data_IF_369886105486
#
_entry.id   IF_369886105486
#
_cell.length_a   1.000
_cell.length_b   1.000
_cell.length_c   1.000
_cell.angle_alpha   90.00
_cell.angle_beta   90.00
_cell.angle_gamma   90.00
#
_symmetry.space_group_name_H-M   'P 1'
#
loop_
_entity.id
_entity.type
_entity.pdbx_description
1 polymer ?
#
# COMPACT_ATOMS: atom_id res chain seq x y z
N UNK A 1 12.70 -20.43 57.88
CA UNK A 1 13.73 -20.67 56.98
C UNK A 1 14.76 -19.62 57.35
N UNK A 2 15.90 -20.01 58.18
CA UNK A 2 16.46 -19.29 58.84
C UNK A 2 16.74 -17.49 58.06
N UNK A 3 16.92 -16.76 59.07
CA UNK A 3 17.27 -15.07 58.54
C UNK A 3 18.39 -15.22 57.53
N UNK A 4 19.71 -16.36 58.01
CA UNK A 4 20.61 -16.37 57.07
C UNK A 4 20.49 -16.67 55.92
N UNK A 5 19.36 -17.53 55.36
CA UNK A 5 18.99 -17.58 54.29
C UNK A 5 18.32 -16.58 52.98
N UNK A 6 17.38 -15.82 53.84
CA UNK A 6 16.98 -14.53 53.53
C UNK A 6 18.23 -13.82 53.21
N UNK A 7 18.88 -13.41 54.10
CA UNK A 7 19.85 -12.57 53.81
C UNK A 7 21.26 -12.82 52.23
N UNK A 8 20.93 -14.01 52.11
CA UNK A 8 22.16 -14.92 51.33
C UNK A 8 20.98 -14.82 50.03
N UNK A 9 19.70 -15.01 50.11
CA UNK A 9 18.66 -14.45 48.47
C UNK A 9 18.73 -13.41 48.34
N UNK A 10 19.06 -12.26 48.94
CA UNK A 10 19.19 -10.70 48.81
C UNK A 10 20.24 -10.27 48.57
N UNK A 11 20.92 -11.07 48.95
CA UNK A 11 22.98 -10.46 48.40
C UNK A 11 22.44 -10.59 46.86
N UNK A 12 22.41 -12.10 46.44
CA UNK A 12 22.32 -12.39 45.07
C UNK A 12 21.16 -12.19 44.42
N UNK A 13 20.22 -11.42 44.55
CA UNK A 13 19.34 -10.81 43.76
C UNK A 13 20.01 -9.68 43.57
N UNK A 14 20.84 -9.07 44.37
CA UNK A 14 20.70 -7.77 44.15
C UNK A 14 22.31 -7.57 43.19
N UNK A 15 23.16 -9.05 43.09
CA UNK A 15 24.34 -9.03 43.07
C UNK A 15 23.65 -9.42 41.03
N UNK A 16 23.10 -10.03 40.97
CA UNK A 16 22.43 -10.22 39.65
C UNK A 16 21.68 -9.53 38.74
N UNK A 17 21.27 -8.38 39.60
CA UNK A 17 20.67 -7.00 39.06
C UNK A 17 22.00 -5.84 38.64
N UNK A 18 23.05 -6.15 39.52
CA UNK A 18 23.97 -5.06 39.45
C UNK A 18 25.00 -5.57 38.36
N UNK A 19 25.23 -7.06 37.97
CA UNK A 19 25.66 -8.00 36.94
C UNK A 19 25.11 -7.60 35.84
N UNK A 20 23.50 -7.65 35.82
CA UNK A 20 22.40 -7.11 34.72
C UNK A 20 23.00 -5.68 34.16
N UNK A 21 22.52 -4.49 34.77
CA UNK A 21 22.62 -3.37 34.81
C UNK A 21 24.54 -2.98 34.22
N UNK A 22 25.14 -3.74 34.68
CA UNK A 22 26.78 -3.40 34.07
C UNK A 22 27.03 -3.99 32.74
N UNK A 23 25.94 -5.07 31.62
CA UNK A 23 26.15 -5.28 30.78
C UNK A 23 25.58 -4.94 29.67
N UNK A 24 24.88 -3.68 29.91
CA UNK A 24 23.98 -3.20 29.10
C UNK A 24 24.88 -1.46 28.73
N UNK A 25 26.54 -1.50 29.00
CA UNK A 25 26.77 -0.72 29.02
C UNK A 25 28.83 -0.60 28.36
N UNK A 26 28.41 -1.56 28.35
CA UNK A 26 29.98 -1.85 27.48
C UNK A 26 30.07 -2.19 26.02
N UNK A 27 28.84 -1.88 25.45
CA UNK A 27 28.90 -2.40 23.81
C UNK A 27 29.31 -1.17 23.27
N UNK A 28 28.72 0.30 23.85
CA UNK A 28 28.62 1.49 23.18
C UNK A 28 29.66 2.50 22.69
N UNK A 29 30.79 1.81 22.99
CA UNK A 29 31.91 2.50 23.32
C UNK A 29 32.97 2.02 21.67
N UNK A 30 33.10 1.46 21.25
CA UNK A 30 34.13 1.62 20.01
C UNK A 30 33.74 1.01 18.69
N UNK A 31 33.73 2.67 18.24
CA UNK A 31 33.70 2.44 16.90
C UNK A 31 34.88 3.42 16.22
N UNK A 32 35.89 2.75 15.49
CA UNK A 32 37.03 3.87 15.08
C UNK A 32 36.21 4.78 13.98
N UNK A 33 36.66 5.32 13.73
CA UNK A 33 36.03 6.37 12.64
C UNK A 33 37.15 6.49 11.63
N UNK A 34 37.18 5.57 10.77
CA UNK A 34 37.61 5.56 9.27
C UNK A 34 37.54 6.84 8.34
N UNK A 35 38.22 7.51 8.47
CA UNK A 35 38.54 8.57 8.14
C UNK A 35 38.92 8.04 6.57
N UNK A 36 37.83 8.02 5.56
CA UNK A 36 38.08 7.93 3.92
C UNK A 36 38.47 8.94 3.14
N UNK A 37 40.26 8.70 3.13
CA UNK A 37 40.55 9.68 2.21
C UNK A 37 40.35 9.42 0.82
N UNK A 38 39.38 10.25 0.32
CA UNK A 38 39.18 9.39 -1.45
C UNK A 38 39.99 10.03 -2.53
N UNK A 39 41.05 8.97 -2.77
CA UNK A 39 42.01 9.15 -3.42
C UNK A 39 41.19 9.38 -5.21
N UNK A 40 41.34 10.32 -6.00
CA UNK A 40 40.56 10.39 -6.99
C UNK A 40 41.97 10.04 -8.28
N UNK A 41 41.72 8.69 -8.49
CA UNK A 41 42.39 8.16 -9.53
C UNK A 41 41.82 8.73 -10.95
N UNK A 42 42.45 9.34 -11.90
CA UNK A 42 42.23 9.32 -12.80
C UNK A 42 42.30 8.56 -13.92
N UNK A 43 41.30 7.22 -14.59
CA UNK A 43 41.09 6.63 -15.25
C UNK A 43 40.92 7.07 -17.02
N UNK A 44 41.44 7.21 -17.45
CA UNK A 44 41.13 7.22 -19.19
C UNK A 44 41.35 6.30 -19.52
N UNK A 45 40.11 5.57 -19.93
CA UNK A 45 39.05 4.98 -20.76
C UNK A 45 38.70 5.04 -21.74
N UNK A 46 39.45 5.50 -22.97
CA UNK A 46 38.73 5.83 -24.65
C UNK A 46 37.47 4.51 -24.93
N UNK A 47 36.67 5.19 -25.05
CA UNK A 47 35.59 5.04 -25.54
C UNK A 47 35.48 3.86 -26.85
N UNK A 48 35.19 3.17 -27.26
CA UNK A 48 34.52 2.39 -28.15
C UNK A 48 33.36 2.87 -29.41
N UNK A 49 33.54 3.16 -30.20
CA UNK A 49 32.85 3.53 -31.29
C UNK A 49 31.87 2.86 -32.03
N UNK A 50 30.44 2.54 -31.24
CA UNK A 50 29.73 1.87 -31.32
C UNK A 50 28.74 2.20 -32.37
N UNK A 51 28.11 2.00 -34.03
CA UNK A 51 27.69 2.24 -35.03
C UNK A 51 26.24 2.11 -34.19
N UNK A 52 25.67 3.14 -34.07
CA UNK A 52 23.99 2.72 -33.95
C UNK A 52 23.54 2.89 -34.74
N UNK A 53 22.94 1.34 -35.12
CA UNK A 53 21.77 1.10 -36.12
C UNK A 53 20.63 1.52 -35.46
N UNK A 54 19.90 2.35 -36.16
CA UNK A 54 18.84 2.89 -35.76
C UNK A 54 17.44 2.19 -36.26
N UNK A 55 17.39 1.36 -35.33
CA UNK A 55 15.93 -0.06 -35.00
C UNK A 55 14.78 1.16 -35.17
N UNK A 56 14.31 1.41 -36.20
CA UNK A 56 12.85 2.26 -36.02
C UNK A 56 12.01 1.11 -35.17
N UNK A 57 11.47 1.61 -33.53
CA UNK A 57 11.03 0.88 -32.44
C UNK A 57 9.73 1.93 -33.16
N UNK A 58 8.79 1.60 -33.56
CA UNK A 58 7.48 2.18 -33.22
C UNK A 58 6.95 1.90 -32.29
N UNK A 59 6.95 3.59 -31.77
CA UNK A 59 6.75 3.54 -29.89
C UNK A 59 4.73 4.01 -30.46
N UNK A 60 4.24 2.48 -29.92
CA UNK A 60 2.67 2.54 -30.10
C UNK A 60 2.58 2.92 -28.83
N UNK A 61 2.17 4.89 -29.08
CA UNK A 61 1.58 5.39 -27.95
C UNK A 61 0.19 4.36 -27.36
N UNK A 62 0.33 3.56 -26.07
CA UNK A 62 -0.50 3.10 -25.71
C UNK A 62 -1.54 3.96 -24.75
N UNK A 63 -1.80 4.73 -25.53
CA UNK A 63 -2.76 5.70 -25.60
C UNK A 63 -4.38 5.25 -24.31
N UNK A 64 -4.71 5.19 -23.20
CA UNK A 64 -5.61 5.21 -22.83
C UNK A 64 -6.66 5.05 -23.77
N UNK A 65 -7.26 3.67 -23.81
CA UNK A 65 -8.23 3.08 -24.44
C UNK A 65 -9.91 3.00 -23.43
N UNK A 66 -11.21 3.63 -23.64
CA UNK A 66 -12.37 3.96 -23.26
C UNK A 66 -12.66 2.32 -22.82
N UNK A 67 -11.95 1.06 -23.59
CA UNK A 67 -12.12 -0.21 -22.94
C UNK A 67 -10.76 -0.69 -22.11
N UNK A 68 -11.61 -1.08 -21.48
CA UNK A 68 -10.93 -1.79 -20.20
C UNK A 68 -9.30 -2.78 -20.97
N UNK A 69 -8.31 -2.42 -20.44
CA UNK A 69 -7.91 -3.95 -20.48
C UNK A 69 -8.22 -5.17 -20.34
N UNK A 70 -7.50 -5.89 -21.12
CA UNK A 70 -7.89 -7.40 -20.65
C UNK A 70 -7.50 -7.82 -19.72
N UNK A 71 -8.15 -7.92 -18.60
CA UNK A 71 -7.81 -8.93 -17.04
C UNK A 71 -7.24 -10.68 -17.40
N UNK A 72 -6.41 -10.85 -16.34
CA UNK A 72 -5.75 -11.88 -16.33
C UNK A 72 -6.74 -12.35 -16.14
N UNK A 73 -6.95 -13.98 -17.04
CA UNK A 73 -8.04 -14.90 -16.61
C UNK A 73 -7.75 -15.81 -15.47
N UNK A 74 -6.52 -15.49 -14.38
CA UNK A 74 -6.38 -16.63 -13.46
C UNK A 74 -6.98 -15.53 -12.19
N UNK A 75 -7.25 -14.09 -12.50
CA UNK A 75 -8.02 -13.28 -11.97
C UNK A 75 -9.43 -13.42 -11.78
N UNK A 76 -9.60 -13.40 -12.37
CA UNK A 76 -11.57 -13.54 -12.86
C UNK A 76 -12.10 -14.57 -12.35
N UNK A 77 -11.42 -16.04 -11.72
CA UNK A 77 -11.94 -17.23 -10.59
C UNK A 77 -12.77 -17.62 -11.56
N UNK A 78 -14.21 -17.96 -11.06
CA UNK A 78 -14.89 -18.93 -11.90
C UNK A 78 -16.21 -17.66 -12.31
N UNK A 79 -15.52 -16.20 -12.60
CA UNK A 79 -16.40 -15.54 -13.04
C UNK A 79 -16.37 -15.18 -14.56
N UNK A 80 -16.97 -15.24 -15.66
CA UNK A 80 -16.80 -14.73 -16.96
C UNK A 80 -16.16 -13.04 -16.85
N UNK A 81 -15.33 -12.72 -18.05
CA UNK A 81 -14.88 -11.58 -18.04
C UNK A 81 -16.20 -10.18 -18.29
N UNK A 82 -16.95 -10.49 -18.81
CA UNK A 82 -17.79 -9.62 -18.70
C UNK A 82 -18.90 -9.07 -17.40
N UNK A 83 -18.70 -10.44 -16.32
CA UNK A 83 -19.31 -10.26 -14.71
C UNK A 83 -18.58 -9.34 -14.58
N UNK A 84 -17.17 -9.29 -14.36
CA UNK A 84 -16.40 -8.15 -14.22
C UNK A 84 -15.87 -7.23 -14.36
N UNK A 85 -16.45 -6.60 -16.27
CA UNK A 85 -16.24 -5.44 -16.76
C UNK A 85 -17.84 -4.57 -16.30
N UNK A 86 -18.71 -4.61 -15.88
CA UNK A 86 -20.02 -3.95 -15.32
C UNK A 86 -19.46 -3.66 -13.93
N UNK A 87 -18.80 -4.09 -13.21
CA UNK A 87 -17.81 -2.86 -12.28
C UNK A 87 -16.92 -1.67 -12.46
N UNK A 88 -17.92 -0.55 -13.01
CA UNK A 88 -17.43 0.65 -13.20
C UNK A 88 -17.69 1.80 -12.64
N UNK A 89 -16.89 2.98 -12.63
CA UNK A 89 -17.68 4.37 -12.77
C UNK A 89 -17.05 5.15 -13.56
N UNK A 90 -17.74 6.13 -13.85
CA UNK A 90 -17.04 7.33 -14.51
C UNK A 90 -16.31 8.28 -14.14
N UNK A 91 -15.13 8.90 -13.87
CA UNK A 91 -13.96 9.01 -13.22
C UNK A 91 -14.52 10.65 -13.90
N UNK A 92 -14.00 11.96 -12.73
CA UNK A 92 -14.14 13.09 -13.08
C UNK A 92 -13.46 13.32 -14.40
N UNK A 93 -12.74 12.88 -15.23
CA UNK A 93 -12.38 13.20 -16.59
C UNK A 93 -13.52 12.95 -17.52
N UNK A 94 -14.65 12.18 -17.01
CA UNK A 94 -15.47 11.58 -17.95
C UNK A 94 -15.44 10.00 -18.55
N UNK A 95 -14.38 9.37 -18.47
CA UNK A 95 -14.12 8.11 -18.81
C UNK A 95 -14.49 6.73 -17.95
N UNK A 96 -14.51 5.95 -18.47
CA UNK A 96 -14.60 4.56 -17.67
C UNK A 96 -13.76 4.18 -16.74
N UNK A 97 -13.90 4.29 -15.25
CA UNK A 97 -12.83 3.40 -14.64
C UNK A 97 -13.32 2.13 -13.98
N UNK A 98 -12.66 0.77 -13.63
CA UNK A 98 -12.62 -0.34 -12.86
C UNK A 98 -13.10 0.75 -11.59
N UNK A 99 -14.16 0.00 -10.31
CA UNK A 99 -14.47 0.07 -9.02
C UNK A 99 -13.87 -1.18 -8.30
N UNK A 100 -14.49 -0.97 -7.71
CA UNK A 100 -14.42 -2.25 -6.40
C UNK A 100 -16.06 -2.82 -6.52
N UNK A 101 -16.10 -4.30 -6.59
CA UNK A 101 -16.73 -5.36 -6.61
C UNK A 101 -16.56 -5.99 -5.73
N UNK A 102 -17.94 -6.99 -5.16
CA UNK A 102 -17.79 -7.75 -4.32
C UNK A 102 -17.56 -9.03 -4.38
N UNK A 103 -16.53 -9.58 -3.76
CA UNK A 103 -16.01 -10.91 -4.37
C UNK A 103 -16.50 -12.42 -4.76
N UNK A 104 -18.13 -12.28 -4.55
CA UNK A 104 -18.92 -13.23 -4.84
C UNK A 104 -20.35 -12.43 -5.57
N UNK A 105 -20.79 -12.42 -6.76
CA UNK A 105 -21.53 -11.69 -7.30
C UNK A 105 -22.77 -12.57 -8.16
N UNK A 106 -23.68 -12.14 -8.27
CA UNK A 106 -24.52 -12.59 -9.27
C UNK A 106 -24.35 -12.92 -11.14
N UNK A 107 -24.15 -13.83 -11.79
CA UNK A 107 -23.65 -13.96 -12.93
C UNK A 107 -24.66 -13.14 -13.56
N UNK A 108 -26.05 -12.83 -13.54
CA UNK A 108 -27.03 -11.98 -14.36
C UNK A 108 -27.60 -11.61 -13.53
N UNK A 109 -27.58 -10.25 -12.99
CA UNK A 109 -28.18 -9.42 -11.65
C UNK A 109 -30.14 -9.93 -11.71
N UNK A 110 -30.49 -9.51 -13.43
CA UNK A 110 -31.52 -9.83 -13.60
C UNK A 110 -32.11 -11.24 -13.64
N UNK A 111 -31.58 -12.27 -13.27
CA UNK A 111 -31.80 -13.90 -13.72
C UNK A 111 -30.88 -14.34 -12.76
N UNK A 112 -31.73 -14.63 -11.53
CA UNK A 112 -31.33 -15.19 -10.36
C UNK A 112 -30.95 -16.91 -10.61
N UNK A 113 -31.69 -17.35 -11.94
CA UNK A 113 -31.28 -18.62 -12.29
C UNK A 113 -30.21 -19.15 -12.27
N UNK A 114 -29.51 -17.95 -13.26
CA UNK A 114 -27.91 -18.17 -13.67
C UNK A 114 -26.77 -18.27 -12.22
N UNK A 115 -27.31 -18.39 -11.04
CA UNK A 115 -26.51 -18.43 -9.91
C UNK A 115 -25.55 -17.13 -9.81
N UNK A 116 -24.99 -17.40 -8.88
CA UNK A 116 -23.35 -16.76 -8.65
C UNK A 116 -22.26 -17.04 -8.72
N UNK A 117 -20.76 -16.67 -9.30
CA UNK A 117 -19.46 -16.69 -8.98
C UNK A 117 -19.06 -15.63 -8.58
N UNK A 118 -17.23 -16.29 -8.22
CA UNK A 118 -16.93 -15.80 -7.25
C UNK A 118 -15.64 -15.84 -8.23
N UNK A 119 -14.98 -13.97 -8.03
CA UNK A 119 -13.47 -13.49 -8.52
C UNK A 119 -12.42 -14.33 -7.87
N UNK A 120 -11.25 -14.58 -8.37
CA UNK A 120 -9.72 -14.92 -7.79
C UNK A 120 -9.56 -13.89 -7.28
N UNK A 121 -9.89 -12.37 -6.73
CA UNK A 121 -9.48 -11.80 -6.02
C UNK A 121 -10.65 -10.65 -5.19
N UNK A 122 -10.36 -10.10 -4.33
CA UNK A 122 -10.46 -8.98 -3.87
C UNK A 122 -10.28 -7.45 -3.42
N UNK A 123 -10.93 -6.60 -3.47
CA UNK A 123 -10.85 -5.07 -3.12
C UNK A 123 -10.60 -4.66 -1.84
N UNK A 124 -11.44 -4.88 -0.36
CA UNK A 124 -11.35 -5.03 0.43
C UNK A 124 -12.66 -4.42 1.05
N UNK A 125 -13.43 -3.69 2.22
CA UNK A 125 -14.11 -2.74 2.35
C UNK A 125 -14.87 -2.68 1.56
N UNK A 126 -15.91 -2.28 1.50
CA UNK A 126 -17.20 -1.98 0.88
C UNK A 126 -17.33 -0.29 0.60
N UNK A 127 -16.62 0.29 -0.20
CA UNK A 127 -16.48 1.85 -0.56
C UNK A 127 -17.32 2.78 0.31
N UNK A 128 -18.80 2.12 -0.04
CA UNK A 128 -20.12 2.91 0.11
C UNK A 128 -20.75 2.64 1.20
N UNK A 129 -19.83 3.37 2.68
CA UNK A 129 -20.46 3.04 4.08
C UNK A 129 -20.08 4.61 4.55
N UNK A 130 -21.18 4.91 5.50
CA UNK A 130 -21.21 5.79 6.55
C UNK A 130 -21.18 7.05 5.83
N UNK A 131 -20.74 7.96 5.80
CA UNK A 131 -20.48 9.27 5.34
C UNK A 131 -20.09 9.11 3.82
N UNK A 132 -19.63 7.94 3.01
CA UNK A 132 -19.24 7.80 1.55
C UNK A 132 -19.68 7.09 1.07
N UNK A 133 -20.67 7.80 0.07
CA UNK A 133 -21.59 6.90 -0.99
C UNK A 133 -21.17 7.35 -2.36
N UNK A 134 -19.83 7.50 -2.60
CA UNK A 134 -19.50 7.10 -4.40
C UNK A 134 -18.41 6.17 -4.03
N UNK A 135 -18.27 5.12 -5.62
CA UNK A 135 -17.18 4.21 -5.67
C UNK A 135 -15.86 4.42 -6.41
N UNK A 136 -14.59 4.46 -5.75
CA UNK A 136 -13.52 5.19 -6.02
C UNK A 136 -13.17 4.44 -7.64
N UNK A 137 -13.02 5.18 -8.65
CA UNK A 137 -12.11 5.27 -9.89
C UNK A 137 -10.68 5.09 -9.61
N UNK A 138 -10.48 3.80 -9.40
CA UNK A 138 -9.71 2.90 -9.64
C UNK A 138 -8.36 3.18 -10.52
N UNK A 139 -7.33 3.59 -10.14
CA UNK A 139 -6.39 3.96 -11.54
C UNK A 139 -6.37 5.69 -12.02
N UNK A 140 -6.84 6.38 -11.38
CA UNK A 140 -7.52 7.87 -12.07
C UNK A 140 -6.43 8.42 -11.51
N UNK A 141 -5.43 8.26 -10.97
CA UNK A 141 -3.87 8.79 -10.52
C UNK A 141 -2.96 8.83 -11.62
N UNK A 142 -2.95 7.10 -11.53
CA UNK A 142 -2.03 6.68 -12.46
C UNK A 142 -2.54 6.78 -13.88
N UNK A 143 -3.82 7.07 -14.35
CA UNK A 143 -3.82 7.87 -15.76
C UNK A 143 -3.46 8.89 -15.92
N UNK A 144 -3.37 9.94 -15.03
CA UNK A 144 -3.02 10.81 -15.11
C UNK A 144 -1.48 11.62 -15.06
N UNK A 145 -0.68 10.29 -14.10
CA UNK A 145 0.35 9.81 -14.55
C UNK A 145 1.01 9.31 -15.79
N UNK A 146 0.00 8.89 -16.58
CA UNK A 146 0.36 8.14 -17.70
C UNK A 146 1.17 6.49 -17.73
N UNK A 147 0.58 6.31 -15.90
CA UNK A 147 1.47 5.16 -15.57
C UNK A 147 -0.12 3.94 -16.08
N UNK A 148 -0.23 3.67 -17.16
CA UNK A 148 -1.19 2.82 -17.92
C UNK A 148 -1.17 0.98 -17.64
N UNK A 149 0.33 0.52 -16.91
CA UNK A 149 0.24 -0.22 -16.03
C UNK A 149 -0.41 -0.46 -15.19
N UNK A 150 -0.13 0.31 -14.20
CA UNK A 150 -1.20 0.33 -12.78
C UNK A 150 -2.79 0.24 -13.25
N UNK A 151 -3.26 1.02 -13.88
CA UNK A 151 -4.43 0.68 -14.01
C UNK A 151 -4.55 -0.70 -14.63
N UNK A 152 -4.00 -1.63 -15.47
CA UNK A 152 -4.10 -2.61 -16.01
C UNK A 152 -4.05 -3.57 -14.89
N UNK A 153 -3.61 -3.29 -13.69
CA UNK A 153 -3.24 -4.11 -12.49
C UNK A 153 -4.32 -3.49 -11.43
N UNK A 154 -5.84 -4.25 -12.31
CA UNK A 154 -6.92 -3.60 -11.27
C UNK A 154 -6.72 -4.64 -9.65
N UNK A 155 -6.98 -5.81 -9.91
CA UNK A 155 -6.74 -6.72 -8.61
C UNK A 155 -6.05 -6.33 -7.18
N UNK A 156 -4.81 -5.54 -7.85
CA UNK A 156 -3.73 -4.65 -7.14
C UNK A 156 -4.98 -3.57 -5.86
N UNK A 157 -5.79 -2.98 -6.49
CA UNK A 157 -6.93 -2.00 -5.66
C UNK A 157 -7.16 -2.59 -4.24
N UNK A 158 -6.89 -2.00 -2.80
CA UNK A 158 -7.24 -2.36 -1.99
C UNK A 158 -8.15 -1.21 -1.19
N UNK A 159 -9.55 -1.40 -0.78
CA UNK A 159 -10.23 -0.26 0.35
C UNK A 159 -10.36 -0.64 1.18
N UNK A 160 -9.57 0.21 2.24
CA UNK A 160 -9.93 0.55 3.85
C UNK A 160 -10.73 0.91 4.36
N UNK A 161 -11.75 0.62 5.16
CA UNK A 161 -13.03 2.16 5.67
C UNK A 161 -12.69 1.66 7.27
N UNK A 162 -13.01 2.78 7.99
CA UNK A 162 -13.07 3.08 9.38
C UNK A 162 -14.15 3.74 9.79
N UNK A 163 -14.93 3.48 10.63
CA UNK A 163 -15.81 4.17 11.25
C UNK A 163 -15.83 5.11 11.96
N UNK A 164 -16.13 6.36 12.19
CA UNK A 164 -16.31 7.27 13.23
C UNK A 164 -16.52 6.38 14.74
N UNK A 165 -16.08 5.71 15.14
CA UNK A 165 -15.75 5.14 16.60
C UNK A 165 -14.51 5.72 17.29
N UNK A 166 -14.39 5.44 18.58
CA UNK A 166 -13.07 6.19 19.81
C UNK A 166 -13.48 5.11 20.99
N UNK A 167 -12.51 4.95 21.28
CA UNK A 167 -12.21 4.11 22.69
C UNK A 167 -12.28 4.97 23.78
N UNK A 168 -11.70 6.25 23.19
CA UNK A 168 -11.70 7.37 24.59
C UNK A 168 -9.94 8.00 24.40
N UNK A 169 -9.32 7.52 23.42
CA UNK A 169 -8.21 7.39 23.42
C UNK A 169 -7.66 8.51 22.37
N UNK A 170 -9.47 9.79 21.18
CA UNK A 170 -8.66 10.90 20.89
C UNK A 170 -9.62 11.18 19.61
N UNK A 171 -9.68 9.76 18.93
CA UNK A 171 -10.20 10.07 17.28
C UNK A 171 -11.57 9.83 16.73
N UNK A 172 -12.44 10.98 16.83
CA UNK A 172 -13.80 11.20 16.14
C UNK A 172 -13.55 11.30 14.56
N UNK A 173 -12.60 10.51 13.94
CA UNK A 173 -13.08 10.49 12.32
C UNK A 173 -13.76 9.54 11.88
N UNK A 174 -13.67 9.70 10.37
CA UNK A 174 -14.37 8.77 9.63
C UNK A 174 -13.39 8.61 8.40
N UNK A 175 -12.87 7.21 7.98
CA UNK A 175 -11.79 7.63 7.16
C UNK A 175 -12.21 6.47 6.14
N UNK A 176 -11.68 6.77 5.03
CA UNK A 176 -11.63 5.67 3.70
C UNK A 176 -10.12 5.95 3.12
N UNK A 177 -9.47 5.01 3.02
CA UNK A 177 -8.23 4.67 2.22
C UNK A 177 -8.26 4.03 0.91
N UNK A 178 -7.82 4.09 -0.08
CA UNK A 178 -7.57 3.43 -1.63
C UNK A 178 -6.15 3.47 -2.10
N UNK A 179 -5.78 2.15 -1.95
CA UNK A 179 -4.19 2.23 -2.32
C UNK A 179 -4.38 1.23 -3.86
N UNK A 180 -3.78 1.12 -4.23
CA UNK A 180 -3.02 -0.31 -5.61
C UNK A 180 -1.76 -0.66 -4.52
N UNK A 181 -2.28 -2.04 -4.35
CA UNK A 181 -0.97 -3.00 -3.64
C UNK A 181 -1.18 -4.28 -4.34
N UNK A 182 -0.10 -4.09 -5.96
CA UNK A 182 -0.11 -4.99 -6.60
C UNK A 182 0.30 -5.91 -5.97
N UNK A 183 -0.38 -7.23 -4.96
CA UNK A 183 0.19 -8.51 -4.80
C UNK A 183 0.25 -9.58 -5.52
N UNK A 184 -0.25 -8.95 -6.71
CA UNK A 184 -0.28 -10.15 -7.81
C UNK A 184 0.63 -9.87 -8.90
N UNK A 185 1.29 -8.97 -9.28
CA UNK A 185 1.46 -8.09 -10.22
C UNK A 185 3.22 -8.14 -9.82
N UNK A 186 4.23 -8.48 -10.71
CA UNK A 186 5.79 -8.35 -11.46
C UNK A 186 5.97 -6.77 -11.72
N UNK A 187 5.07 -6.16 -11.57
CA UNK A 187 5.25 -4.34 -11.47
C UNK A 187 5.91 -3.71 -10.19
N UNK A 188 4.94 -4.22 -9.00
CA UNK A 188 5.72 -3.99 -8.01
C UNK A 188 7.07 -4.09 -7.11
N UNK A 189 7.75 -4.52 -7.87
CA UNK A 189 9.19 -5.09 -7.76
C UNK A 189 9.94 -3.84 -8.06
N UNK A 190 9.45 -2.99 -8.85
CA UNK A 190 10.46 -2.39 -9.71
C UNK A 190 9.74 -0.84 -9.55
N UNK A 191 8.66 -0.66 -8.98
CA UNK A 191 7.66 0.82 -9.33
C UNK A 191 7.82 1.29 -7.69
N UNK A 192 8.06 2.27 -7.73
CA UNK A 192 8.23 2.86 -6.47
C UNK A 192 6.61 3.56 -6.03
N UNK A 193 5.91 3.99 -7.59
CA UNK A 193 4.59 5.38 -7.01
C UNK A 193 3.40 4.22 -7.53
N UNK A 194 2.39 4.43 -6.67
CA UNK A 194 1.14 3.87 -6.91
C UNK A 194 0.32 4.57 -6.35
N UNK A 195 -0.99 4.39 -6.67
CA UNK A 195 -2.37 5.16 -6.44
C UNK A 195 -2.67 5.10 -5.09
N UNK A 196 -2.88 6.13 -4.41
CA UNK A 196 -3.41 6.63 -3.04
C UNK A 196 -5.15 7.46 -3.22
N UNK A 197 -5.89 6.83 -2.92
CA UNK A 197 -6.37 8.10 -2.57
C UNK A 197 -7.46 7.72 -1.04
N UNK A 198 -7.57 9.42 -0.17
CA UNK A 198 -7.26 9.15 0.91
C UNK A 198 -8.80 10.28 1.45
N UNK A 199 -10.14 9.52 1.74
CA UNK A 199 -11.14 10.29 2.22
C UNK A 199 -11.21 10.70 3.54
N UNK A 200 -10.96 11.73 4.43
CA UNK A 200 -11.83 11.73 6.00
C UNK A 200 -12.99 12.16 5.76
N UNK A 201 -13.76 12.26 6.88
CA UNK A 201 -14.76 13.12 7.37
C UNK A 201 -14.58 13.30 9.04
N UNK A 202 -13.99 14.26 9.34
CA UNK A 202 -13.61 14.65 11.10
C UNK A 202 -14.76 14.72 11.64
N UNK A 203 -14.49 15.03 13.47
CA UNK A 203 -15.46 15.27 14.14
C UNK A 203 -16.47 16.14 14.11
N UNK A 204 -15.67 17.43 13.40
CA UNK A 204 -16.38 18.48 12.81
C UNK A 204 -17.09 18.28 11.75
N UNK A 205 -17.18 17.66 11.34
CA UNK A 205 -17.91 17.34 9.51
C UNK A 205 -17.14 17.98 8.28
N UNK A 206 -15.82 18.59 8.82
CA UNK A 206 -14.61 18.53 7.58
C UNK A 206 -14.30 17.51 6.55
N UNK A 207 -14.32 17.54 5.81
CA UNK A 207 -13.93 16.65 4.64
C UNK A 207 -12.69 17.12 3.74
N UNK A 208 -12.29 15.64 3.81
CA UNK A 208 -10.53 15.66 3.12
C UNK A 208 -11.19 14.91 2.33
N UNK A 209 -10.29 15.33 1.11
CA UNK A 209 -10.43 14.07 -0.19
C UNK A 209 -9.04 14.62 -0.91
N UNK A 210 -8.17 13.78 -1.01
CA UNK A 210 -7.00 13.26 -1.92
C UNK A 210 -6.81 12.45 -2.56
N UNK A 211 -6.15 12.34 -3.83
CA UNK A 211 -5.73 11.43 -4.75
C UNK A 211 -4.54 11.94 -5.30
N UNK A 212 -3.67 10.72 -5.72
CA UNK A 212 -2.37 10.80 -6.08
C UNK A 212 -1.36 9.79 -6.31
N UNK A 213 -0.62 9.95 -6.76
CA UNK A 213 0.65 8.79 -7.12
C UNK A 213 1.48 9.47 -5.63
N UNK A 214 1.61 8.22 -4.97
CA UNK A 214 2.51 8.07 -4.02
C UNK A 214 3.74 7.28 -3.52
N UNK A 215 4.51 7.27 -3.27
CA UNK A 215 5.98 6.67 -3.11
C UNK A 215 5.63 5.90 -2.16
N UNK A 216 6.05 4.37 -2.42
CA UNK A 216 6.03 3.80 -1.21
C UNK A 216 7.56 3.26 -0.86
N UNK A 217 8.77 4.04 -1.03
CA UNK A 217 9.80 3.94 -0.70
C UNK A 217 10.32 3.18 -1.69
N UNK A 218 11.66 2.33 -1.22
CA UNK A 218 12.61 1.26 -1.85
C UNK A 218 12.19 0.06 -1.77
N UNK A 219 12.28 -0.85 -2.68
CA UNK A 219 12.09 -2.69 -2.25
C UNK A 219 13.20 -2.92 -1.23
N UNK A 220 12.20 -3.57 -0.60
CA UNK A 220 13.02 -4.49 0.88
C UNK A 220 13.25 -6.06 1.22
N UNK A 221 13.67 -6.59 -0.15
CA UNK A 221 12.79 -7.83 0.03
C UNK A 221 13.49 -8.70 1.20
N UNK A 222 13.45 -8.65 2.49
CA UNK A 222 13.54 -9.31 3.15
C UNK A 222 12.53 -9.80 4.69
N UNK A 223 12.73 -10.72 5.56
CA UNK A 223 11.96 -11.10 6.46
C UNK A 223 12.55 -10.06 7.69
N UNK A 224 12.65 -8.95 7.70
CA UNK A 224 13.37 -8.17 8.36
C UNK A 224 12.59 -7.03 9.10
N UNK A 225 12.99 -5.90 9.89
CA UNK A 225 12.00 -5.42 10.49
C UNK A 225 11.02 -4.35 10.02
N UNK A 226 10.12 -3.51 10.55
CA UNK A 226 8.80 -2.79 9.60
C UNK A 226 9.50 -1.59 9.91
N UNK A 227 9.98 -1.00 9.03
CA UNK A 227 10.71 0.78 8.62
C UNK A 227 10.73 1.17 7.73
N UNK A 228 9.85 2.18 7.15
CA UNK A 228 9.87 2.93 6.18
C UNK A 228 10.03 2.45 4.16
N UNK A 229 10.17 1.19 3.90
CA UNK A 229 10.46 0.50 2.82
C UNK A 229 9.47 -0.04 2.49
N UNK A 230 9.35 -0.77 1.09
CA UNK A 230 7.96 -1.47 0.58
C UNK A 230 8.78 -2.90 0.90
N UNK A 231 8.43 -3.64 1.82
CA UNK A 231 8.45 -4.84 2.54
C UNK A 231 7.55 -6.22 1.15
N UNK A 232 8.29 -6.72 0.85
CA UNK A 232 7.71 -7.97 -0.34
C UNK A 232 8.31 -9.34 0.52
N UNK A 233 7.41 -10.22 0.34
CA UNK A 233 8.20 -11.46 1.02
C UNK A 233 9.12 -11.94 -0.51
N UNK A 234 10.31 -12.39 0.29
CA UNK A 234 10.73 -13.48 -0.47
C UNK A 234 10.49 -15.23 -0.30
N UNK A 235 11.57 -15.56 -0.96
CA UNK A 235 11.97 -16.78 -1.20
C UNK A 235 12.33 -17.69 0.53
N UNK A 236 13.43 -17.30 0.84
CA UNK A 236 13.27 -17.23 2.19
C UNK A 236 12.50 -16.71 3.07
N UNK A 237 11.68 -15.53 2.90
CA UNK A 237 10.91 -15.50 3.96
C UNK A 237 9.65 -16.44 3.89
N UNK A 238 8.85 -17.30 2.42
CA UNK A 238 8.49 -17.77 2.33
C UNK A 238 8.60 -19.51 2.88
N UNK A 239 9.99 -19.92 2.59
CA UNK A 239 10.53 -20.95 3.20
C UNK A 239 10.40 -21.11 5.01
N UNK A 240 10.35 -19.89 5.48
CA UNK A 240 10.23 -19.82 7.30
C UNK A 240 8.71 -19.62 7.45
N UNK A 241 7.76 -19.82 6.91
CA UNK A 241 6.29 -19.01 6.81
C UNK A 241 6.00 -17.88 7.20
N UNK A 242 7.05 -17.12 6.77
CA UNK A 242 6.88 -15.85 6.85
C UNK A 242 6.01 -15.08 5.32
N UNK A 243 4.61 -14.46 5.66
CA UNK A 243 4.19 -14.51 4.29
C UNK A 243 4.06 -12.98 3.77
N UNK A 244 3.74 -12.03 4.84
CA UNK A 244 3.75 -11.01 4.81
C UNK A 244 4.40 -9.96 3.80
N UNK A 245 3.80 -8.58 3.23
CA UNK A 245 4.36 -7.53 2.69
C UNK A 245 3.36 -6.36 3.26
N UNK A 246 4.38 -5.02 3.49
CA UNK A 246 3.89 -3.72 4.08
C UNK A 246 4.64 -2.98 3.11
N UNK A 247 3.66 -1.53 3.06
CA UNK A 247 4.09 -0.82 2.17
C UNK A 247 3.92 0.34 2.60
N UNK A 248 4.78 1.21 2.89
CA UNK A 248 4.75 2.74 3.23
C UNK A 248 4.39 3.09 2.59
N UNK A 249 3.36 4.31 2.53
CA UNK A 249 2.71 5.30 1.27
C UNK A 249 3.63 6.99 1.87
N UNK A 250 3.83 7.55 1.01
CA UNK A 250 4.37 9.05 1.41
C UNK A 250 3.57 9.78 0.63
N UNK A 251 2.65 10.44 1.35
CA UNK A 251 1.79 11.58 0.88
C UNK A 251 1.54 12.81 1.22
N UNK A 252 2.23 13.33 0.34
CA UNK A 252 2.44 14.87 0.24
C UNK A 252 1.17 15.94 -0.54
N UNK A 253 0.57 16.41 -0.29
CA UNK A 253 -0.35 17.24 -1.07
C UNK A 253 -0.61 18.64 -1.05
N UNK A 254 -0.07 19.89 -1.93
CA UNK A 254 0.03 21.10 -2.52
C UNK A 254 1.40 21.74 -1.90
N UNK A 255 1.77 22.93 -1.69
CA UNK A 255 2.88 23.52 -1.87
C UNK A 255 3.98 23.05 -1.36
N UNK A 256 5.00 22.56 -2.32
CA UNK A 256 5.78 21.61 -1.23
C UNK A 256 6.89 21.87 -0.39
N UNK A 257 6.84 21.59 0.96
CA UNK A 257 8.43 20.66 1.79
C UNK A 257 7.38 20.37 2.81
N UNK A 258 8.30 19.66 4.11
CA UNK A 258 7.77 18.92 4.85
C UNK A 258 6.74 19.91 5.99
N UNK A 259 7.14 20.97 5.69
CA UNK A 259 6.65 22.44 6.65
C UNK A 259 5.48 22.64 5.50
N UNK A 260 5.18 22.82 4.64
CA UNK A 260 4.20 23.32 3.68
C UNK A 260 3.22 22.80 3.40
N UNK A 261 2.96 21.15 2.72
CA UNK A 261 2.11 20.78 3.14
C UNK A 261 0.64 20.67 3.22
N UNK A 262 -0.33 21.30 2.35
CA UNK A 262 -1.49 21.24 2.99
C UNK A 262 -2.39 20.02 3.45
N UNK A 263 -1.71 19.08 2.96
CA UNK A 263 -2.11 17.54 3.55
C UNK A 263 -1.01 16.78 3.31
N UNK A 264 -0.59 16.20 4.67
CA UNK A 264 0.27 15.02 4.56
C UNK A 264 -0.34 13.64 5.19
N UNK A 265 0.03 12.37 4.81
CA UNK A 265 0.03 11.01 5.40
C UNK A 265 0.75 10.18 5.02
N UNK A 266 1.20 9.27 6.18
CA UNK A 266 2.38 8.06 6.13
C UNK A 266 1.93 6.64 6.49
N UNK A 267 0.49 5.99 5.65
CA UNK A 267 -0.10 5.28 6.23
C UNK A 267 0.91 3.83 5.80
N UNK A 268 1.36 3.01 6.63
CA UNK A 268 1.50 1.54 6.32
C UNK A 268 0.52 0.63 5.94
N UNK A 269 0.85 -0.15 4.74
CA UNK A 269 -0.33 -0.90 4.38
C UNK A 269 -0.25 -2.02 4.14
N UNK A 270 -0.85 -3.03 4.96
CA UNK A 270 -0.02 -4.33 5.31
C UNK A 270 -0.85 -5.67 4.64
N UNK A 271 -0.55 -6.57 3.85
CA UNK A 271 -1.25 -7.84 3.83
C UNK A 271 -0.56 -8.92 3.65
N UNK A 272 -1.36 -9.88 5.14
CA UNK A 272 -1.19 -10.91 5.97
C UNK A 272 -0.86 -12.14 5.16
N UNK A 273 -1.13 -12.15 4.24
CA UNK A 273 -1.45 -13.35 3.30
C UNK A 273 -1.33 -13.11 1.71
N UNK A 274 -0.28 -12.50 1.23
CA UNK A 274 -0.40 -11.17 -0.36
C UNK A 274 -0.25 -13.16 -1.03
N UNK A 275 -0.84 -12.70 -2.31
CA UNK A 275 -0.62 -14.19 -3.28
C UNK A 275 0.57 -14.49 -4.26
N UNK A 276 1.67 -13.55 -4.35
CA UNK A 276 3.16 -14.00 -4.69
C UNK A 276 4.13 -13.86 -3.76
N UNK A 277 5.12 -14.07 -3.95
CA UNK A 277 6.48 -13.64 -3.41
C UNK A 277 7.41 -13.58 -4.73
N UNK A 278 8.80 -13.10 -4.07
CA UNK A 278 9.91 -12.32 -5.24
C UNK A 278 11.08 -13.80 -5.05
N UNK A 279 11.68 -14.09 -5.84
CA UNK A 279 13.15 -14.61 -5.72
C UNK A 279 14.29 -14.02 -5.71
N UNK A 280 15.08 -14.02 -5.03
CA UNK A 280 15.98 -12.70 -4.84
C UNK A 280 17.04 -12.32 -6.31
N UNK A 281 17.24 -11.47 -6.87
CA UNK A 281 18.10 -11.38 -7.73
C UNK A 281 17.09 -11.53 -8.95
N UNK A 282 15.16 -11.51 -8.95
CA UNK A 282 14.76 -11.87 -10.00
C UNK A 282 13.38 -10.61 -9.59
N UNK A 283 13.96 -9.41 -10.50
CA UNK A 283 13.02 -8.69 -10.43
C UNK A 283 11.77 -8.49 -11.46
N UNK A 284 12.05 -9.42 -12.30
CA UNK A 284 10.99 -9.77 -13.30
C UNK A 284 9.87 -10.24 -13.68
N UNK A 285 9.24 -11.13 -12.77
CA UNK A 285 8.26 -11.60 -12.31
C UNK A 285 8.73 -11.99 -10.39
N UNK A 286 7.13 -12.68 -10.28
CA UNK A 286 6.76 -12.97 -8.67
C UNK A 286 6.41 -14.03 -9.01
N UNK A 287 6.19 -15.07 -7.86
CA UNK A 287 5.92 -16.49 -7.60
C UNK A 287 4.57 -16.39 -7.09
N UNK A 288 3.36 -17.57 -7.54
CA UNK A 288 2.55 -17.72 -6.46
C UNK A 288 2.95 -18.39 -5.34
N UNK A 289 2.46 -17.88 -4.00
CA UNK A 289 2.72 -18.95 -2.68
C UNK A 289 2.06 -20.22 -2.45
N UNK A 290 0.58 -19.94 -3.18
CA UNK A 290 -0.30 -20.75 -2.72
C UNK A 290 -0.14 -22.44 -3.71
N UNK A 291 1.12 -22.32 -4.18
CA UNK A 291 1.31 -23.15 -5.10
C UNK A 291 2.87 -24.27 -4.92
N UNK A 292 3.21 -22.95 -3.45
CA UNK A 292 4.67 -23.80 -3.34
C UNK A 292 3.92 -24.01 -1.75
N UNK A 293 3.16 -23.67 -1.07
CA UNK A 293 2.51 -23.71 0.41
C UNK A 293 1.59 -24.79 0.51
N UNK A 294 0.57 -24.50 -1.07
CA UNK A 294 -0.45 -25.53 -0.63
C UNK A 294 -0.74 -26.18 -1.83
N UNK A 295 0.14 -26.31 -2.59
CA UNK A 295 0.14 -27.61 -4.14
C UNK A 295 -1.00 -26.66 -5.06
N UNK A 296 -1.68 -25.39 -4.79
CA UNK A 296 -3.10 -24.63 -5.34
C UNK A 296 -2.50 -24.53 -6.60
N UNK A 297 -2.91 -24.03 -7.79
CA UNK A 297 -3.18 -23.29 -8.98
C UNK A 297 -3.25 -21.78 -8.13
N UNK A 298 -2.68 -21.18 -9.43
CA UNK A 298 -2.96 -19.54 -8.90
C UNK A 298 -4.58 -19.27 -8.63
N UNK A 299 -4.42 -18.20 -7.88
CA UNK A 299 -6.09 -17.78 -7.75
C UNK A 299 -7.30 -18.88 -7.78
N UNK A 300 -6.76 -20.06 -7.47
CA UNK A 300 -7.75 -21.22 -6.71
C UNK A 300 -8.38 -20.60 -5.26
N UNK A 301 -9.82 -20.75 -5.35
CA UNK A 301 -10.71 -19.65 -4.15
C UNK A 301 -10.32 -20.72 -3.27
N UNK A 302 -9.99 -21.76 -3.02
CA UNK A 302 -9.69 -22.48 -1.47
C UNK A 302 -7.96 -22.09 -1.13
N UNK A 303 -7.57 -21.35 -1.56
CA UNK A 303 -5.95 -21.00 -1.41
C UNK A 303 -6.14 -19.92 -0.09
N UNK A 304 -5.63 -19.98 0.77
CA UNK A 304 -5.08 -18.89 2.04
C UNK A 304 -4.63 -17.53 1.39
N UNK A 305 -3.74 -17.71 0.09
CA UNK A 305 -3.25 -16.82 -0.28
C UNK A 305 -3.73 -15.60 -1.23
N UNK A 306 -4.48 -15.02 -0.86
CA UNK A 306 -5.54 -13.95 -1.96
C UNK A 306 -5.75 -12.78 -1.55
N UNK A 307 -4.46 -12.23 -0.54
CA UNK A 307 -4.25 -11.18 -0.45
C UNK A 307 -5.16 -10.51 0.55
N UNK A 308 -6.00 -11.03 1.13
CA UNK A 308 -7.74 -10.59 1.76
C UNK A 308 -7.64 -10.28 3.06
N UNK A 309 -6.30 -10.48 3.83
CA UNK A 309 -6.50 -10.64 5.44
C UNK A 309 -5.23 -9.11 5.42
N UNK A 310 -5.75 -7.59 5.76
CA UNK A 310 -4.91 -6.93 5.34
C UNK A 310 -5.40 -5.80 6.65
N UNK A 311 -4.51 -5.28 6.84
CA UNK A 311 -4.07 -3.83 7.91
C UNK A 311 -3.63 -2.72 7.60
N UNK A 312 -3.30 -1.51 7.90
CA UNK A 312 -3.78 -0.04 8.21
C UNK A 312 -2.49 -0.17 9.36
N UNK A 313 -1.32 0.08 9.35
CA UNK A 313 -0.57 0.65 10.09
C UNK A 313 -0.14 2.06 10.55
N UNK A 314 -0.38 2.72 11.36
CA UNK A 314 0.20 3.79 11.52
C UNK A 314 -0.81 5.08 10.83
N UNK A 315 -2.23 4.96 10.77
CA UNK A 315 -2.92 6.10 9.73
C UNK A 315 -2.68 7.34 10.10
N UNK A 316 -1.34 8.11 9.78
CA UNK A 316 -0.77 9.73 10.52
C UNK A 316 -1.41 10.24 9.36
N UNK A 317 -2.20 11.30 9.86
CA UNK A 317 -2.70 12.14 8.93
C UNK A 317 -2.15 13.87 9.36
N UNK A 318 -1.73 14.86 8.84
CA UNK A 318 -1.94 15.81 9.30
C UNK A 318 -2.20 17.17 7.87
N UNK A 319 -3.02 18.18 8.80
CA UNK A 319 -3.32 19.05 7.82
C UNK A 319 -2.22 20.47 8.17
N UNK A 320 -2.26 21.15 7.04
CA UNK A 320 -1.46 22.57 7.03
C UNK A 320 -1.86 23.93 5.86
N UNK A 321 -3.48 23.68 5.43
CA UNK A 321 -3.90 24.48 4.61
C UNK A 321 -4.36 25.78 4.38
N UNK A 322 -3.10 26.82 4.39
CA UNK A 322 -3.24 27.66 4.58
C UNK A 322 -4.27 28.43 3.22
N UNK A 323 -4.34 27.79 2.50
CA UNK A 323 -5.34 28.36 1.29
C UNK A 323 -6.72 28.33 0.97
N UNK A 324 -6.80 28.19 0.18
CA UNK A 324 -8.09 27.55 -0.94
C UNK A 324 -8.07 26.08 0.14
N UNK A 325 -9.49 25.65 0.28
CA UNK A 325 -10.10 24.50 0.14
C UNK A 325 -9.92 23.29 -0.81
N UNK A 326 -10.46 24.09 -2.12
CA UNK A 326 -10.22 23.01 -3.20
C UNK A 326 -8.81 23.66 -4.32
N UNK A 327 -8.18 22.91 -4.62
CA UNK A 327 -6.78 23.48 -5.62
C UNK A 327 -6.78 21.93 -6.49
N UNK A 328 -6.00 22.13 -7.49
CA UNK A 328 -5.56 21.55 -8.47
C UNK A 328 -3.66 21.07 -7.92
N UNK A 329 -3.92 19.59 -8.19
CA UNK A 329 -2.34 19.58 -8.41
C UNK A 329 -2.14 18.17 -9.50
N UNK A 330 -0.85 18.83 -10.00
CA UNK A 330 -0.58 17.24 -10.96
C UNK A 330 -0.57 16.06 -10.37
N UNK A 331 -0.25 14.51 -10.66
CA UNK A 331 -0.57 13.40 -10.49
C UNK A 331 0.05 13.33 -9.19
N UNK A 332 1.11 13.64 -8.73
CA UNK A 332 2.13 13.52 -7.37
C UNK A 332 2.00 14.59 -6.35
N UNK A 333 0.51 14.99 -6.21
CA UNK A 333 0.13 16.24 -5.19
C UNK A 333 0.73 17.51 -5.22
N UNK A 334 1.73 17.82 -6.28
CA UNK A 334 2.14 19.46 -6.16
C UNK A 334 0.80 19.84 -6.59
N UNK A 335 0.94 21.48 -6.41
CA UNK A 335 -0.28 22.32 -6.73
C UNK A 335 0.23 22.69 -8.20
N UNK A 336 -0.71 23.22 -9.01
CA UNK A 336 -0.70 23.57 -10.47
C UNK A 336 -0.89 24.76 -10.13
N UNK A 337 -0.40 26.02 -10.47
CA UNK A 337 -0.73 27.72 -10.39
C UNK A 337 -1.54 27.87 -11.75
N UNK A 338 -1.71 26.92 -12.93
CA UNK A 338 -2.27 26.74 -14.46
C UNK A 338 -3.26 26.77 -13.93
N UNK A 339 -4.15 27.14 -15.38
CA UNK A 339 -5.40 26.83 -15.78
C UNK A 339 -5.52 25.57 -15.79
N UNK A 340 -6.16 24.22 -14.92
CA UNK A 340 -6.31 22.79 -15.35
C UNK A 340 -7.40 22.13 -15.06
N UNK A 341 -7.54 21.26 -15.71
CA UNK A 341 -8.61 20.02 -15.74
C UNK A 341 -8.84 18.81 -15.48
N UNK A 342 -9.80 17.85 -15.26
CA UNK A 342 -9.62 16.42 -14.76
C UNK A 342 -9.15 15.76 -15.41
N UNK A 343 -9.11 15.95 -16.77
CA UNK A 343 -8.02 15.08 -17.57
C UNK A 343 -6.24 15.47 -16.82
N UNK A 344 -5.99 16.47 -17.30
CA UNK A 344 -4.58 16.36 -16.73
C UNK A 344 -4.00 16.97 -15.87
N UNK A 345 -5.12 17.15 -14.22
CA UNK A 345 -4.86 17.54 -13.07
C UNK A 345 -6.14 16.92 -12.31
N UNK A 346 -5.56 16.58 -10.90
CA UNK A 346 -6.00 15.67 -9.94
C UNK A 346 -7.03 17.24 -8.65
N UNK A 347 -8.12 17.23 -8.60
CA UNK A 347 -8.55 18.29 -7.96
C UNK A 347 -8.84 17.49 -6.38
N UNK A 348 -7.95 18.38 -5.62
CA UNK A 348 -7.75 18.25 -4.29
C UNK A 348 -8.69 18.82 -3.58
N UNK A 349 -9.10 18.15 -2.24
CA UNK A 349 -9.96 18.99 -0.73
C UNK A 349 -9.23 18.63 -0.01
N UNK A 350 -9.12 19.93 0.50
CA UNK A 350 -8.41 19.72 2.14
C UNK A 350 -9.04 21.00 3.02
N UNK A 351 -9.15 21.32 4.21
CA UNK A 351 -10.10 21.72 4.75
C UNK A 351 -9.32 23.26 5.39
N UNK A 352 -9.68 24.49 4.89
CA UNK A 352 -9.07 25.87 4.96
C UNK A 352 -8.77 25.94 6.06
N UNK A 353 -7.42 26.69 6.65
CA UNK A 353 -7.32 27.09 8.25
C UNK A 353 -7.37 26.01 9.04
N UNK A 354 -7.12 24.62 8.51
CA UNK A 354 -7.12 23.55 9.45
C UNK A 354 -5.87 22.89 9.55
N UNK A 355 -5.51 22.95 11.03
CA UNK A 355 -3.82 22.44 11.34
C UNK A 355 -4.49 21.37 12.78
N UNK A 356 -3.88 20.09 12.19
CA UNK A 356 -3.90 18.88 13.37
C UNK A 356 -2.79 18.14 12.79
N UNK A 357 -2.63 17.53 13.82
CA UNK A 357 -1.86 16.26 13.72
C UNK A 357 -3.20 14.89 14.36
N UNK A 358 -2.84 13.75 13.47
CA UNK A 358 -3.49 12.85 13.35
C UNK A 358 -3.09 11.65 13.37
N UNK A 359 -2.98 11.12 15.02
CA UNK A 359 -2.20 9.78 14.84
C UNK A 359 -3.61 8.54 15.59
N UNK A 360 -3.19 7.40 14.92
CA UNK A 360 -4.69 6.44 15.13
C UNK A 360 -3.93 5.09 15.37
N UNK A 361 -3.30 5.17 16.27
CA UNK A 361 -2.63 3.72 16.97
C UNK A 361 -3.87 2.59 17.17
N UNK A 362 -5.00 3.09 17.05
CA UNK A 362 -6.44 2.48 17.58
C UNK A 362 -6.50 1.64 15.96
N UNK A 363 -5.88 1.54 14.81
CA UNK A 363 -6.30 0.20 13.78
C UNK A 363 -5.09 -0.98 14.31
N UNK A 364 -4.66 -0.46 15.33
CA UNK A 364 -3.81 -2.37 15.60
C UNK A 364 -4.83 -3.08 16.61
N UNK A 365 -5.97 -3.07 16.27
CA UNK A 365 -7.46 -3.40 17.18
C UNK A 365 -7.08 -5.21 17.43
N UNK A 366 -6.50 -5.93 16.44
CA UNK A 366 -6.51 -7.32 17.01
C UNK A 366 -4.43 -7.16 17.37
N UNK A 367 -4.61 -8.84 18.76
CA UNK A 367 -3.70 -9.01 18.84
C UNK A 367 -2.57 -9.28 18.24
N UNK A 368 -1.39 -8.78 18.11
CA UNK A 368 -0.54 -9.30 17.55
C UNK A 368 -0.70 -10.83 16.84
N UNK A 369 -0.76 -10.52 15.53
CA UNK A 369 -1.39 -11.66 14.47
C UNK A 369 -0.18 -13.27 14.71
N UNK A 370 -0.18 -13.65 15.76
CA UNK A 370 0.25 -15.32 15.17
C UNK A 370 -1.17 -15.77 14.71
N UNK A 371 -1.18 -15.79 13.40
CA UNK A 371 -2.17 -16.18 12.84
C UNK A 371 -2.46 -18.28 13.45
N UNK A 372 -3.21 -18.26 13.79
CA UNK A 372 -4.02 -19.61 14.53
C UNK A 372 -3.57 -20.27 12.66
N UNK A 373 -3.21 -21.62 12.82
CA UNK A 373 -3.84 -22.07 11.54
C UNK A 373 -4.88 -22.59 10.99
N UNK A 374 -5.51 -21.46 9.89
CA UNK A 374 -6.61 -22.08 9.05
C UNK A 374 -7.71 -21.18 9.17
N UNK A 375 -7.52 -20.17 9.23
CA UNK A 375 -8.42 -19.17 8.79
C UNK A 375 -9.25 -18.86 7.84
N UNK A 376 -10.27 -19.28 7.18
CA UNK A 376 -10.99 -19.17 5.79
C UNK A 376 -11.87 -18.33 5.53
N UNK A 377 -11.15 -17.15 4.98
CA UNK A 377 -12.20 -15.90 4.83
C UNK A 377 -12.17 -14.78 5.67
N UNK A 378 -11.47 -13.94 4.95
CA UNK A 378 -11.26 -12.08 6.21
C UNK A 378 -12.61 -12.06 5.82
N UNK A 379 -13.78 -11.96 6.81
CA UNK A 379 -14.94 -10.39 6.96
C UNK A 379 -14.14 -10.00 8.78
#
# INVERSE_FOLDING_TARGET
>A
MSDKIRLALVVIVILVIVVGVFSDVADAAHTPAWRRTRTRTRTTTSAPTSTIQTTTTTSSNTGYSDTFPAVNPAILGTCPPEVHDRYYVIGPDGRKYRTWHPVTVPIDPNNPAKGTCTFAHEHGDNPQQGSFTDLPAFGYAAKVAGMVEEIAAHAGFKVFYKPKRGDGLGNNAEWRIVVHQGTAGARRLVQSLHSIQINIVDGAGRVTKVNLMASTGNLNPKCGPRVGDRIIPDEECVSRGLFYEVWYFSVRVGAGNINGARFFAAPGIAVYNPMTYMKVGDLSKVYPICSVVEGLPFGDPRSFFLGNQRAVEHPDFGWGNTGSSTFWTDAYGNEVSTSCDPTRCIRQVVPSGYYAWFDDDSVFDWPWIDLPLGAPGGN
#
